data_IF_127788182843
#
_entry.id   IF_127788182843
#
_cell.length_a   1.000
_cell.length_b   1.000
_cell.length_c   1.000
_cell.angle_alpha   90.00
_cell.angle_beta   90.00
_cell.angle_gamma   90.00
#
_symmetry.space_group_name_H-M   'P 1'
#
loop_
_entity.id
_entity.type
_entity.pdbx_description
1 polymer ?
#
# COMPACT_ATOMS: atom_id res chain seq x y z
N UNK A 1 9.49 11.02 -5.85
CA UNK A 1 8.56 10.09 -5.85
C UNK A 1 8.72 8.64 -6.28
N UNK A 2 8.61 7.68 -5.32
CA UNK A 2 8.75 6.63 -5.89
C UNK A 2 7.61 5.91 -6.72
N UNK A 3 8.01 4.98 -8.18
CA UNK A 3 7.05 4.49 -8.67
C UNK A 3 6.62 3.77 -7.96
N UNK A 4 4.70 3.59 -8.07
CA UNK A 4 4.32 2.82 -7.28
C UNK A 4 3.76 1.94 -8.42
N UNK A 5 3.61 0.61 -8.43
CA UNK A 5 3.24 -0.15 -9.76
C UNK A 5 1.26 -0.50 -8.71
N UNK A 6 1.09 -0.47 -10.66
CA UNK A 6 -0.20 -1.27 -10.25
C UNK A 6 -0.60 -1.91 -9.21
N UNK A 7 0.33 -3.03 -8.83
CA UNK A 7 -0.33 -4.09 -7.79
C UNK A 7 -0.25 -3.17 -6.70
N UNK A 8 0.91 -2.80 -6.12
CA UNK A 8 1.24 -1.73 -5.45
C UNK A 8 0.16 -1.00 -4.93
N UNK A 9 -0.50 -0.67 -6.18
CA UNK A 9 -1.79 0.77 -5.45
C UNK A 9 -2.81 -0.12 -5.37
N UNK A 10 -2.95 -1.07 -5.99
CA UNK A 10 -4.11 -2.24 -5.76
C UNK A 10 -4.15 -2.44 -4.15
N UNK A 11 -2.88 -2.93 -3.88
CA UNK A 11 -2.84 -3.26 -2.54
C UNK A 11 -3.13 -2.18 -1.20
N UNK A 12 -2.29 -1.20 -1.74
CA UNK A 12 -2.63 0.30 -0.71
C UNK A 12 -4.34 0.31 -0.70
N UNK A 13 -4.85 0.04 -1.69
CA UNK A 13 -6.19 0.83 -1.50
C UNK A 13 -7.35 -0.03 -0.81
N UNK A 14 -6.92 -1.72 -0.85
CA UNK A 14 -7.33 -2.40 -0.14
C UNK A 14 -7.34 -1.86 1.58
N UNK A 15 -6.30 -1.70 1.55
CA UNK A 15 -5.94 -1.42 3.67
C UNK A 15 -6.03 0.43 3.70
N UNK A 16 -6.41 1.38 2.91
CA UNK A 16 -6.60 2.46 3.12
C UNK A 16 -7.26 2.75 4.09
N UNK A 17 -8.43 1.93 5.15
CA UNK A 17 -9.34 2.43 5.67
C UNK A 17 -8.82 3.93 6.35
N UNK A 18 -8.02 3.87 6.82
CA UNK A 18 -7.74 5.25 7.70
C UNK A 18 -7.58 6.24 7.00
N UNK A 19 -7.25 6.45 5.90
CA UNK A 19 -7.05 7.42 5.17
C UNK A 19 -5.56 7.97 5.33
N UNK A 20 -4.72 7.56 6.02
CA UNK A 20 -3.52 8.15 6.09
C UNK A 20 -2.08 7.23 5.72
N UNK A 21 -1.30 8.38 5.97
CA UNK A 21 -0.09 6.97 5.07
C UNK A 21 0.91 6.44 6.21
N UNK A 22 0.42 6.61 7.65
CA UNK A 22 1.26 6.16 8.98
C UNK A 22 -0.50 4.77 9.02
N UNK A 23 -1.60 5.42 8.74
CA UNK A 23 -2.61 4.18 8.56
C UNK A 23 -2.10 3.10 8.38
N UNK A 24 -2.15 3.42 6.83
CA UNK A 24 -1.79 2.44 6.05
C UNK A 24 -0.67 1.37 6.35
N UNK A 25 0.39 2.00 6.67
CA UNK A 25 1.89 1.07 6.73
C UNK A 25 1.36 0.41 7.77
N UNK A 26 0.80 0.62 8.77
CA UNK A 26 0.46 -0.11 10.31
C UNK A 26 -0.46 -1.66 9.47
N UNK A 27 -1.21 -0.69 9.02
CA UNK A 27 -1.92 -1.87 7.96
C UNK A 27 -1.31 -3.06 7.24
N UNK A 28 -0.53 -2.53 6.24
CA UNK A 28 0.34 -3.23 5.70
C UNK A 28 1.09 -4.41 6.42
N UNK A 29 1.84 -3.54 7.79
CA UNK A 29 2.64 -4.43 8.54
C UNK A 29 2.33 -5.44 9.26
N UNK A 30 1.23 -5.42 9.70
CA UNK A 30 0.45 -6.10 10.52
C UNK A 30 -0.31 -7.28 9.12
N UNK A 31 -0.82 -6.62 8.45
CA UNK A 31 -0.93 -7.92 7.32
C UNK A 31 0.14 -8.96 7.25
N UNK A 32 1.18 -8.25 6.71
CA UNK A 32 2.42 -9.16 6.46
C UNK A 32 2.86 -9.91 7.57
N UNK A 33 2.78 -9.65 9.15
CA UNK A 33 2.40 -11.15 9.84
C UNK A 33 2.39 -12.05 9.43
N UNK A 34 1.10 -11.96 9.35
CA UNK A 34 0.17 -13.07 8.70
C UNK A 34 0.33 -14.33 7.59
N UNK A 35 1.69 -13.57 7.04
CA UNK A 35 1.60 -14.03 5.56
C UNK A 35 2.92 -15.41 5.61
N UNK A 36 1.91 -16.60 5.48
CA UNK A 36 3.02 -17.77 5.62
C UNK A 36 4.50 -17.58 4.48
N UNK A 37 5.30 -18.83 4.11
CA UNK A 37 6.28 -18.81 3.33
C UNK A 37 5.63 -18.77 2.04
N UNK A 38 4.61 -19.46 2.15
CA UNK A 38 3.55 -19.40 0.56
C UNK A 38 3.47 -18.36 -0.24
N UNK A 39 3.00 -17.48 1.17
CA UNK A 39 2.71 -16.11 0.23
C UNK A 39 3.89 -15.34 0.25
N UNK A 40 5.36 -16.14 -0.72
CA UNK A 40 6.51 -14.89 -0.15
C UNK A 40 6.18 -14.12 -1.52
N UNK A 41 6.01 -14.30 -2.65
CA UNK A 41 5.37 -12.92 -3.82
C UNK A 41 4.29 -11.77 -2.93
N UNK A 42 3.22 -12.15 -1.84
CA UNK A 42 2.62 -11.20 -1.78
C UNK A 42 3.05 -10.60 -0.47
N UNK A 43 4.64 -11.45 0.38
CA UNK A 43 5.09 -10.38 1.41
C UNK A 43 6.47 -9.88 0.31
N UNK A 44 6.75 -9.98 -0.42
CA UNK A 44 7.88 -8.94 -0.96
C UNK A 44 7.06 -7.82 -1.53
N UNK A 45 5.63 -7.87 -2.43
CA UNK A 45 4.75 -6.67 -2.74
C UNK A 45 4.85 -6.27 -1.49
N UNK A 46 4.46 -6.18 -0.21
CA UNK A 46 3.74 -5.79 0.53
C UNK A 46 5.39 -4.85 1.01
N UNK A 47 6.27 -5.50 1.42
CA UNK A 47 7.99 -4.79 1.67
C UNK A 47 8.03 -3.77 0.78
N UNK A 48 7.97 -4.24 -0.60
CA UNK A 48 7.83 -2.60 -1.41
C UNK A 48 6.82 -1.85 -1.27
N UNK A 49 5.72 -2.00 -0.99
CA UNK A 49 4.76 -0.90 -0.56
C UNK A 49 5.01 -0.26 0.46
N UNK A 50 5.39 -0.61 1.55
CA UNK A 50 5.83 -0.43 3.40
C UNK A 50 6.88 0.35 2.79
N UNK A 51 7.86 -0.09 1.79
CA UNK A 51 9.05 1.19 1.91
C UNK A 51 8.76 2.08 0.72
N UNK A 52 7.72 2.42 0.05
CA UNK A 52 7.91 3.35 -0.90
C UNK A 52 6.89 4.39 0.09
N UNK A 53 5.94 4.12 0.73
CA UNK A 53 5.25 4.32 1.76
C UNK A 53 5.86 5.20 2.52
N UNK A 54 7.00 5.06 3.11
CA UNK A 54 7.81 5.21 4.19
C UNK A 54 9.23 6.48 3.37
N UNK A 55 9.69 6.19 2.59
CA UNK A 55 10.16 6.94 1.50
C UNK A 55 9.39 8.12 0.83
N UNK A 56 8.08 8.38 0.77
CA UNK A 56 7.24 9.55 -0.13
C UNK A 56 6.97 9.92 1.21
N UNK A 57 6.33 11.56 1.04
CA UNK A 57 5.92 12.67 2.40
C UNK A 57 4.81 12.37 2.45
N UNK A 58 4.02 13.37 3.30
CA UNK A 58 2.43 13.59 3.25
C UNK A 58 2.08 14.16 2.08
N UNK A 59 2.45 14.51 1.44
CA UNK A 59 2.17 15.79 0.37
C UNK A 59 2.01 14.18 -1.28
N UNK A 60 3.00 13.62 -0.81
CA UNK A 60 3.35 12.47 -1.73
C UNK A 60 1.78 11.76 -1.83
N UNK A 61 1.85 11.16 -0.34
CA UNK A 61 0.92 10.09 -0.26
C UNK A 61 -0.38 10.95 -0.46
N UNK A 62 -0.98 11.58 -0.63
CA UNK A 62 -2.06 12.65 -0.58
C UNK A 62 -2.41 12.93 -2.13
N UNK A 63 -1.05 12.65 -2.94
CA UNK A 63 -1.77 12.83 -4.43
C UNK A 63 -1.96 11.16 -5.10
N UNK A 64 -1.65 10.79 -4.46
CA UNK A 64 -1.78 9.18 -4.45
C UNK A 64 -3.47 9.44 -4.81
N UNK A 65 -4.08 8.88 -6.03
CA UNK A 65 -5.73 8.76 -5.77
C UNK A 65 -5.53 6.85 -5.49
N UNK A 66 -5.85 6.47 -4.28
CA UNK A 66 -6.35 5.35 -3.63
C UNK A 66 -7.41 4.90 -3.78
N UNK A 67 -8.52 5.86 -3.88
CA UNK A 67 -9.97 5.67 -4.19
C UNK A 67 -9.93 4.33 -4.96
N UNK A 68 -10.60 3.29 -4.69
CA UNK A 68 -10.75 2.29 -5.63
C UNK A 68 -11.54 2.86 -6.77
N UNK A 69 -11.33 2.08 -8.17
CA UNK A 69 -11.68 3.06 -9.34
C UNK A 69 -12.78 1.93 -9.98
N UNK A 70 -14.40 2.62 -9.62
CA UNK A 70 -14.93 1.62 -10.26
C UNK A 70 -15.65 1.87 -11.37
N UNK A 71 -15.09 2.66 -11.73
CA UNK A 71 -16.47 3.38 -12.27
C UNK A 71 -16.10 3.45 -13.51
N UNK A 72 -16.15 3.71 -13.30
CA UNK A 72 -16.09 4.24 -14.04
C UNK A 72 -16.34 4.18 -14.52
N UNK A 73 -17.14 4.34 -14.53
CA UNK A 73 -17.34 5.06 -15.47
C UNK A 73 -17.57 5.41 -15.93
#
# INVERSE_FOLDING_TARGET
MPTITYEEQQLMALYSSTGTRTGLIVALREMREHLGPEDADLRTLTDSAIGKLEAMTEEDYAALDLIPDFDEG
#
